data_IF_770015389570
#
_entry.id   IF_770015389570
#
_cell.length_a   1.000
_cell.length_b   1.000
_cell.length_c   1.000
_cell.angle_alpha   90.00
_cell.angle_beta   90.00
_cell.angle_gamma   90.00
#
_symmetry.space_group_name_H-M   'P 1'
#
loop_
_entity.id
_entity.type
_entity.pdbx_description
1 polymer ?
#
# COMPACT_ATOMS: atom_id res chain seq x y z
N UNK A 1 -4.42 2.04 -10.43
CA UNK A 1 -3.12 1.90 -10.45
C UNK A 1 -2.75 1.38 -11.50
N UNK A 2 -1.47 1.86 -12.48
CA UNK A 2 -0.93 1.38 -13.51
C UNK A 2 0.33 1.23 -13.19
N UNK A 3 1.18 -0.18 -13.88
CA UNK A 3 2.32 -0.14 -13.91
C UNK A 3 3.30 0.95 -14.17
N UNK A 4 2.96 2.08 -14.78
CA UNK A 4 3.69 3.32 -14.80
C UNK A 4 3.80 3.74 -13.24
N UNK A 5 2.39 3.93 -13.42
CA UNK A 5 2.08 4.55 -11.75
C UNK A 5 3.21 4.26 -10.23
N UNK A 6 2.68 3.24 -10.31
CA UNK A 6 3.27 1.97 -9.58
C UNK A 6 5.21 1.98 -9.22
N UNK A 7 5.73 2.30 -10.77
CA UNK A 7 7.36 2.10 -10.72
C UNK A 7 7.12 3.90 -10.46
N UNK A 8 7.02 5.02 -10.85
CA UNK A 8 7.14 6.37 -10.02
C UNK A 8 7.24 6.49 -8.64
N UNK A 9 6.06 5.27 -8.27
CA UNK A 9 5.98 5.74 -6.43
C UNK A 9 7.44 4.78 -6.03
N UNK A 10 7.35 3.68 -6.28
CA UNK A 10 8.88 3.34 -6.14
C UNK A 10 10.43 3.98 -6.29
N UNK A 11 9.86 4.83 -7.47
CA UNK A 11 11.49 5.16 -7.42
C UNK A 11 11.59 6.34 -6.41
N UNK A 12 10.40 7.03 -6.04
CA UNK A 12 9.79 8.32 -5.16
C UNK A 12 10.23 7.83 -3.65
N UNK A 13 9.84 6.12 -3.07
CA UNK A 13 10.53 5.52 -2.21
C UNK A 13 11.77 5.30 -2.35
N UNK A 14 12.54 4.89 -2.78
CA UNK A 14 14.68 4.95 -2.88
C UNK A 14 14.56 6.21 -2.82
N UNK A 15 14.24 7.73 -3.29
CA UNK A 15 14.66 8.65 -3.33
C UNK A 15 14.90 9.01 -2.03
N UNK A 16 14.17 8.61 -1.00
CA UNK A 16 13.50 8.69 0.46
C UNK A 16 14.38 8.02 1.21
N UNK A 17 15.29 7.45 0.95
CA UNK A 17 15.33 6.19 1.40
C UNK A 17 16.63 6.34 2.86
N UNK A 18 17.34 7.82 2.89
CA UNK A 18 17.88 8.36 4.03
C UNK A 18 17.04 9.14 4.69
N UNK A 19 15.61 8.86 4.92
CA UNK A 19 14.54 9.43 5.70
C UNK A 19 13.50 8.47 5.86
N UNK A 20 14.09 7.78 6.77
CA UNK A 20 13.50 6.20 7.14
C UNK A 20 11.84 6.95 7.64
N UNK A 21 11.19 7.66 8.00
CA UNK A 21 10.22 8.03 8.52
C UNK A 21 9.41 7.75 7.27
N UNK A 22 10.02 8.79 6.30
CA UNK A 22 9.02 8.93 4.95
C UNK A 22 9.28 8.14 3.90
N UNK A 23 10.34 7.43 4.24
CA UNK A 23 10.26 5.80 2.90
C UNK A 23 9.27 4.78 3.57
N UNK A 24 9.31 4.77 5.18
CA UNK A 24 8.02 4.06 5.44
C UNK A 24 6.37 4.04 5.52
N UNK A 25 6.26 5.65 5.42
CA UNK A 25 5.05 6.06 5.55
C UNK A 25 4.86 5.94 4.07
N UNK A 26 5.21 6.71 3.12
CA UNK A 26 5.28 5.99 1.39
C UNK A 26 4.93 4.64 1.15
N UNK A 27 5.92 3.62 1.50
CA UNK A 27 5.78 2.29 1.28
C UNK A 27 4.24 1.77 2.07
N UNK A 28 4.00 2.15 2.80
CA UNK A 28 2.94 1.57 3.54
C UNK A 28 1.48 2.05 2.53
N UNK A 29 1.32 3.64 2.15
CA UNK A 29 0.78 4.25 1.51
C UNK A 29 0.77 3.77 0.08
N UNK A 30 1.89 3.17 -0.58
CA UNK A 30 1.87 2.70 -1.90
C UNK A 30 0.94 1.43 -2.06
N UNK A 31 1.17 0.07 -0.37
CA UNK A 31 0.32 -0.90 -0.54
C UNK A 31 -1.02 -0.97 -0.22
N UNK A 32 -1.52 0.08 0.46
CA UNK A 32 -2.84 0.13 0.53
C UNK A 32 -3.35 1.21 -0.39
N UNK A 33 -2.64 1.51 -1.33
CA UNK A 33 -3.67 1.88 -2.35
C UNK A 33 -3.44 1.45 -4.03
N UNK A 34 -2.83 0.08 -3.62
CA UNK A 34 -2.51 -1.38 -4.11
C UNK A 34 -3.78 -1.89 -4.29
N UNK A 35 -3.64 -2.57 -2.77
CA UNK A 35 -4.62 -2.96 -2.03
C UNK A 35 -6.32 -2.18 -2.61
N UNK A 36 -6.41 -0.97 -2.12
CA UNK A 36 -7.75 -0.22 -2.54
C UNK A 36 -7.79 -0.52 -4.51
N UNK A 37 -6.79 -0.07 -5.11
CA UNK A 37 -7.42 -0.65 -6.75
C UNK A 37 -7.52 -1.81 -6.64
N UNK A 38 -7.09 -2.59 -6.20
CA UNK A 38 -7.84 -4.16 -6.60
C UNK A 38 -9.20 -4.90 -6.09
N UNK A 39 -9.41 -4.09 -4.72
CA UNK A 39 -10.53 -4.24 -4.46
C UNK A 39 -11.88 -3.44 -5.43
N UNK A 40 -11.49 -2.62 -5.97
CA UNK A 40 -12.10 -1.63 -6.89
C UNK A 40 -12.27 -2.89 -8.59
N UNK A 41 -10.91 -3.36 -8.92
CA UNK A 41 -10.63 -3.44 -10.18
C UNK A 41 -10.68 -4.62 -10.54
N UNK A 42 -10.14 -5.69 -9.75
CA UNK A 42 -9.34 -6.74 -10.25
C UNK A 42 -10.71 -7.75 -10.33
N UNK A 43 -10.65 -9.45 -10.31
CA UNK A 43 -11.20 -10.66 -10.37
C UNK A 43 -12.16 -10.00 -9.24
N UNK A 44 -13.65 -10.60 -9.37
CA UNK A 44 -14.34 -11.13 -8.08
C UNK A 44 -13.95 -11.52 -6.90
N UNK A 45 -12.86 -12.47 -7.43
CA UNK A 45 -12.37 -13.13 -5.84
C UNK A 45 -10.89 -12.37 -5.30
N UNK A 46 -10.36 -11.46 -6.50
CA UNK A 46 -9.43 -10.72 -5.89
C UNK A 46 -9.93 -9.31 -5.36
N UNK A 47 -11.21 -8.89 -5.64
CA UNK A 47 -12.09 -7.97 -4.74
C UNK A 47 -12.27 -8.22 -3.40
N UNK A 48 -12.68 -9.74 -3.37
CA UNK A 48 -12.97 -10.44 -1.94
C UNK A 48 -11.57 -10.10 -1.10
N UNK A 49 -10.62 -10.82 -1.73
CA UNK A 49 -9.47 -11.01 -0.99
C UNK A 49 -9.22 -9.86 -0.41
N UNK A 50 -8.81 -8.55 -1.40
CA UNK A 50 -8.40 -7.39 -1.47
C UNK A 50 -9.32 -6.56 0.05
N UNK A 51 -10.29 -6.49 -0.42
CA UNK A 51 -11.73 -5.77 1.02
C UNK A 51 -11.18 -6.90 2.36
N UNK A 52 -11.14 -7.83 2.48
CA UNK A 52 -10.96 -8.86 3.40
C UNK A 52 -9.64 -8.26 3.84
N UNK A 53 -8.70 -8.20 3.06
CA UNK A 53 -7.27 -7.63 3.66
C UNK A 53 -7.35 -6.24 4.29
N UNK A 54 -8.03 -4.85 3.92
CA UNK A 54 -8.03 -3.86 4.55
C UNK A 54 -8.90 -3.77 5.58
N UNK A 55 -9.27 -4.63 5.78
CA UNK A 55 -9.74 -4.91 7.57
C UNK A 55 -8.95 -4.75 8.58
N UNK A 56 -7.47 -4.72 8.10
CA UNK A 56 -6.40 -5.08 8.53
C UNK A 56 -6.38 -3.64 9.54
N UNK A 57 -7.04 -2.40 8.76
CA UNK A 57 -6.79 -1.20 9.16
C UNK A 57 -7.59 -0.58 9.97
N UNK A 58 -8.98 -1.44 10.37
CA UNK A 58 -9.39 -1.51 11.03
C UNK A 58 -9.44 -2.15 12.73
N UNK A 59 -8.41 -3.26 12.77
CA UNK A 59 -7.72 -3.71 14.04
C UNK A 59 -7.19 -2.67 14.89
N UNK A 60 -6.92 -2.94 16.08
CA UNK A 60 -6.93 -1.98 17.03
C UNK A 60 -5.80 -2.96 17.81
N UNK A 61 -4.31 -2.76 16.99
CA UNK A 61 -3.55 -2.95 17.65
C UNK A 61 -2.29 -2.29 17.33
N UNK A 62 -1.23 -1.97 18.57
CA UNK A 62 0.09 -1.60 18.06
C UNK A 62 1.07 -1.41 17.00
N UNK A 63 0.99 -0.35 15.71
CA UNK A 63 1.66 -0.41 14.93
C UNK A 63 3.33 -0.29 14.83
N UNK A 64 4.24 -1.44 14.69
CA UNK A 64 5.60 -1.26 14.97
C UNK A 64 5.78 -0.13 13.95
N UNK A 65 6.61 0.89 14.14
CA UNK A 65 7.24 1.68 13.18
C UNK A 65 8.49 2.00 13.61
N UNK A 66 9.80 1.39 12.71
CA UNK A 66 11.05 1.66 12.84
C UNK A 66 11.52 3.28 13.39
#
# INVERSE_FOLDING_TARGET
MNLKEIKAMVANIDSAKDDDEMAHCAEDDLREDFIKHISKTGTKEQRKMAREILKTNDIDFSRWFA
#
